data_IF_116153954953
#
_entry.id   IF_116153954953
#
_cell.length_a   1.000
_cell.length_b   1.000
_cell.length_c   1.000
_cell.angle_alpha   90.00
_cell.angle_beta   90.00
_cell.angle_gamma   90.00
#
_symmetry.space_group_name_H-M   'P 1'
#
loop_
_entity.id
_entity.type
_entity.pdbx_description
1 polymer ?
#
# COMPACT_ATOMS: atom_id res chain seq x y z
N UNK A 1 -14.81 18.63 21.42
CA UNK A 1 -14.02 17.89 21.27
C UNK A 1 -13.78 16.49 20.09
N UNK A 2 -13.79 16.38 19.01
CA UNK A 2 -13.54 15.49 18.01
C UNK A 2 -13.02 14.25 19.00
N UNK A 3 -13.69 13.32 19.61
CA UNK A 3 -12.67 12.05 20.18
C UNK A 3 -11.81 11.55 19.13
N UNK A 4 -10.56 11.76 18.93
CA UNK A 4 -9.59 10.68 17.97
C UNK A 4 -9.99 9.51 18.14
N UNK A 5 -10.64 8.88 17.33
CA UNK A 5 -11.39 7.19 17.04
C UNK A 5 -10.11 6.40 17.16
N UNK A 6 -9.72 5.52 17.60
CA UNK A 6 -8.89 4.43 17.62
C UNK A 6 -9.26 3.51 16.69
N UNK A 7 -7.88 3.43 15.85
CA UNK A 7 -8.28 3.53 14.16
C UNK A 7 -8.53 1.57 14.28
N UNK A 8 -9.20 1.68 13.26
CA UNK A 8 -9.17 -0.21 12.77
C UNK A 8 -9.17 -0.45 11.55
N UNK A 9 -8.53 -1.29 11.52
CA UNK A 9 -7.77 -1.77 9.60
C UNK A 9 -8.30 -3.05 10.07
N UNK A 10 -8.65 -3.20 8.36
CA UNK A 10 -9.35 -4.36 7.58
C UNK A 10 -8.19 -4.78 6.69
N UNK A 11 -7.06 -5.62 7.34
CA UNK A 11 -6.41 -6.20 6.15
C UNK A 11 -6.86 -6.49 4.95
N UNK A 12 -7.14 -6.43 3.88
CA UNK A 12 -7.53 -7.20 2.52
C UNK A 12 -6.59 -7.81 1.77
N UNK A 13 -6.91 -9.34 1.47
CA UNK A 13 -5.89 -10.24 0.91
C UNK A 13 -6.55 -10.67 -0.46
N UNK A 14 -6.52 -10.47 -2.16
CA UNK A 14 -6.20 -11.42 -2.64
C UNK A 14 -5.18 -12.57 -2.74
N UNK A 15 -6.25 -13.72 -2.82
CA UNK A 15 -5.51 -14.76 -2.44
C UNK A 15 -5.75 -15.98 -3.65
N UNK A 16 -5.29 -15.76 -4.48
CA UNK A 16 -5.67 -16.80 -5.57
C UNK A 16 -5.11 -18.01 -5.71
N UNK A 17 -5.72 -19.30 -5.83
CA UNK A 17 -5.60 -20.72 -5.34
C UNK A 17 -5.18 -20.64 -3.96
N UNK A 18 -5.25 -19.68 -3.10
CA UNK A 18 -5.83 -20.13 -1.36
C UNK A 18 -3.86 -19.96 -1.14
N UNK A 19 -3.47 -19.29 -1.78
CA UNK A 19 -1.57 -19.51 -1.27
C UNK A 19 -1.69 -18.08 -0.91
N UNK A 20 -0.57 -18.25 0.64
CA UNK A 20 0.29 -17.23 1.26
C UNK A 20 1.57 -17.63 0.72
N UNK A 21 2.49 -16.70 0.65
CA UNK A 21 3.80 -16.62 0.92
C UNK A 21 4.57 -16.39 2.66
N UNK A 22 5.49 -17.43 2.83
CA UNK A 22 6.10 -17.37 4.19
C UNK A 22 5.86 -16.38 5.18
N UNK A 23 6.86 -14.88 4.14
CA UNK A 23 6.89 -13.69 4.69
C UNK A 23 5.41 -12.71 4.89
N UNK A 24 4.76 -12.92 4.18
CA UNK A 24 2.88 -12.78 4.33
C UNK A 24 2.82 -13.80 5.55
N UNK A 25 2.36 -14.48 5.98
CA UNK A 25 2.04 -15.29 7.31
C UNK A 25 3.28 -14.52 8.53
N UNK A 26 4.71 -14.64 8.61
CA UNK A 26 4.94 -14.09 9.42
C UNK A 26 4.87 -12.26 9.66
N UNK A 27 4.47 -11.57 8.79
CA UNK A 27 3.89 -10.36 8.56
C UNK A 27 2.41 -10.06 9.23
N UNK A 28 1.56 -10.58 8.63
CA UNK A 28 0.21 -10.75 9.51
C UNK A 28 0.30 -11.05 10.78
N UNK A 29 1.11 -12.54 11.38
CA UNK A 29 1.41 -12.25 12.89
C UNK A 29 2.24 -11.43 13.76
N UNK A 30 2.74 -10.85 12.94
CA UNK A 30 3.55 -9.61 13.59
C UNK A 30 2.94 -8.18 13.68
N UNK A 31 1.72 -7.98 12.83
CA UNK A 31 1.00 -6.93 12.64
C UNK A 31 0.23 -6.97 14.42
N UNK A 32 -0.49 -8.01 14.71
CA UNK A 32 -1.05 -8.61 15.99
C UNK A 32 -0.26 -7.60 17.02
N UNK A 33 1.08 -7.87 17.27
CA UNK A 33 1.84 -7.49 18.09
C UNK A 33 2.07 -5.76 18.09
N UNK A 34 1.89 -5.64 17.05
CA UNK A 34 2.36 -4.04 16.33
C UNK A 34 1.14 -3.31 16.37
N UNK A 35 0.11 -3.54 16.42
CA UNK A 35 -1.47 -3.41 16.96
C UNK A 35 -1.71 -2.78 17.73
N UNK A 36 -1.39 -3.76 18.96
CA UNK A 36 -1.33 -3.77 20.28
C UNK A 36 -0.56 -2.56 20.90
N UNK A 37 0.73 -2.45 20.63
CA UNK A 37 1.72 -1.85 20.72
C UNK A 37 1.00 -0.48 20.83
N UNK A 38 0.50 -0.20 19.50
CA UNK A 38 0.42 1.36 18.63
C UNK A 38 -1.62 1.51 19.11
N UNK A 39 -1.99 1.08 19.91
CA UNK A 39 -3.53 1.49 20.24
C UNK A 39 -4.06 1.39 18.99
N UNK A 40 -3.92 0.07 17.84
CA UNK A 40 -4.87 0.05 16.80
C UNK A 40 -5.54 -1.12 16.34
N UNK A 41 -6.81 -1.21 16.12
CA UNK A 41 -7.57 -2.35 15.91
C UNK A 41 -7.25 -3.20 14.30
N UNK A 42 -6.93 -4.68 14.04
CA UNK A 42 -6.53 -4.93 12.92
C UNK A 42 -7.76 -6.43 13.24
N UNK A 43 -8.37 -6.68 11.51
CA UNK A 43 -9.24 -7.14 10.76
C UNK A 43 -8.25 -8.06 9.48
N UNK A 44 -8.54 -9.24 9.52
CA UNK A 44 -7.77 -9.80 8.18
C UNK A 44 -9.09 -10.50 7.60
N UNK A 45 -9.14 -10.13 6.11
CA UNK A 45 -9.87 -10.21 5.49
C UNK A 45 -9.39 -10.63 4.25
N UNK A 46 -9.38 -12.25 3.43
CA UNK A 46 -8.93 -13.03 2.52
C UNK A 46 -9.57 -13.53 1.48
N UNK A 47 -9.37 -12.97 0.12
CA UNK A 47 -10.68 -13.54 -0.74
C UNK A 47 -9.40 -15.11 -1.84
N UNK A 48 -10.43 -16.07 -1.64
CA UNK A 48 -9.44 -16.96 -2.48
C UNK A 48 -10.21 -17.09 -4.12
N UNK A 49 -9.57 -17.98 -4.40
CA UNK A 49 -10.21 -18.37 -5.81
C UNK A 49 -11.00 -17.31 -6.94
N UNK A 50 -10.56 -15.87 -6.86
CA UNK A 50 -10.65 -15.14 -7.83
C UNK A 50 -9.69 -15.16 -8.56
N UNK A 51 -9.95 -15.18 -9.91
CA UNK A 51 -8.49 -14.53 -11.25
C UNK A 51 -8.60 -13.29 -11.49
N UNK A 52 -9.99 -12.54 -11.49
CA UNK A 52 -9.91 -11.35 -11.97
C UNK A 52 -9.50 -10.76 -10.55
N UNK A 53 -8.13 -10.11 -10.64
CA UNK A 53 -7.35 -9.15 -9.72
C UNK A 53 -8.14 -7.97 -9.35
N UNK A 54 -8.89 -7.07 -10.57
CA UNK A 54 -9.73 -6.49 -10.70
C UNK A 54 -10.82 -5.90 -9.78
N UNK A 55 -11.69 -7.39 -10.39
CA UNK A 55 -13.08 -7.83 -9.14
C UNK A 55 -12.99 -8.07 -7.71
N UNK A 56 -11.45 -9.00 -7.66
CA UNK A 56 -10.86 -9.41 -6.08
C UNK A 56 -10.89 -7.91 -5.27
N UNK A 57 -10.07 -7.06 -5.95
CA UNK A 57 -9.89 -5.42 -4.99
C UNK A 57 -11.28 -5.13 -4.99
N UNK A 58 -12.26 -4.70 -6.11
CA UNK A 58 -13.42 -4.00 -5.99
C UNK A 58 -14.49 -4.72 -5.25
N UNK A 59 -14.30 -6.27 -4.78
CA UNK A 59 -15.22 -6.91 -3.93
C UNK A 59 -14.75 -6.93 -2.33
N UNK A 60 -13.34 -6.74 -2.61
CA UNK A 60 -13.19 -6.35 -1.24
C UNK A 60 -12.96 -4.85 -0.28
N UNK A 61 -13.23 -4.07 -1.32
CA UNK A 61 -13.83 -2.44 -1.18
C UNK A 61 -15.40 -2.86 -0.68
N UNK A 62 -16.20 -3.34 -1.35
CA UNK A 62 -17.50 -4.02 -1.04
C UNK A 62 -17.84 -3.82 0.07
N UNK A 63 -17.18 -5.37 0.31
CA UNK A 63 -17.59 -5.93 1.97
C UNK A 63 -16.78 -4.81 2.82
N UNK A 64 -15.80 -4.16 2.54
CA UNK A 64 -15.28 -3.29 3.73
C UNK A 64 -16.28 -2.67 4.26
N UNK A 65 -16.71 -1.78 2.82
CA UNK A 65 -17.93 -0.81 2.88
C UNK A 65 -19.19 -1.22 3.73
N UNK A 66 -19.43 -2.38 3.53
CA UNK A 66 -20.86 -3.18 3.86
C UNK A 66 -21.04 -3.85 5.51
N UNK A 67 -19.67 -4.23 5.59
CA UNK A 67 -19.36 -4.31 7.13
C UNK A 67 -19.38 -3.07 7.78
N UNK A 68 -18.57 -1.60 7.39
CA UNK A 68 -18.99 -0.84 8.43
C UNK A 68 -20.53 0.08 7.93
N UNK A 69 -21.38 -0.08 7.21
CA UNK A 69 -22.60 0.13 6.94
C UNK A 69 -23.24 -0.39 8.00
N UNK A 70 -23.39 -2.27 8.34
CA UNK A 70 -23.59 -2.91 8.84
C UNK A 70 -23.53 -2.40 10.26
N UNK A 71 -22.29 -1.91 10.62
CA UNK A 71 -21.68 -1.87 12.10
C UNK A 71 -20.80 -0.51 12.24
N UNK A 72 -21.94 0.67 11.96
CA UNK A 72 -21.50 2.44 11.62
C UNK A 72 -19.72 2.34 12.54
N UNK A 73 -18.95 2.54 11.96
CA UNK A 73 -17.72 2.79 12.77
C UNK A 73 -17.18 1.49 12.90
N UNK A 74 -16.88 0.49 12.42
CA UNK A 74 -16.51 -0.73 12.34
C UNK A 74 -14.71 -0.31 12.05
N UNK A 75 -14.47 0.22 10.80
CA UNK A 75 -13.80 0.53 10.35
C UNK A 75 -13.31 1.83 9.83
N UNK A 76 -11.69 2.12 10.09
CA UNK A 76 -10.94 3.67 9.48
C UNK A 76 -10.02 3.62 7.86
N UNK A 77 -9.78 2.06 7.95
CA UNK A 77 -9.18 2.34 6.78
C UNK A 77 -9.05 0.50 6.65
N UNK A 78 -9.08 0.73 4.90
CA UNK A 78 -8.60 -0.44 4.14
C UNK A 78 -7.35 -0.64 3.86
N UNK A 79 -6.62 -1.81 3.88
CA UNK A 79 -5.57 -1.94 3.96
C UNK A 79 -5.20 -3.73 2.65
N UNK A 80 -4.74 -2.74 1.81
CA UNK A 80 -4.59 -3.76 1.03
C UNK A 80 -2.84 -4.53 0.91
N UNK A 81 -2.68 -5.85 1.63
CA UNK A 81 -1.38 -6.46 1.13
C UNK A 81 -1.54 -7.78 0.70
N UNK A 82 -0.70 -7.87 -0.80
CA UNK A 82 -1.02 -9.35 -1.49
C UNK A 82 -0.47 -10.31 -0.87
N UNK A 83 -0.63 -11.51 -1.15
CA UNK A 83 -0.54 -12.34 -0.56
C UNK A 83 1.15 -13.17 -0.49
N UNK A 84 1.52 -12.54 -1.39
CA UNK A 84 3.20 -12.62 -2.10
C UNK A 84 3.62 -11.99 -1.34
N UNK A 85 3.60 -10.63 -0.54
CA UNK A 85 4.25 -9.59 -0.06
C UNK A 85 4.77 -10.06 0.94
N UNK A 86 5.77 -10.08 1.29
CA UNK A 86 6.50 -9.89 3.00
C UNK A 86 6.66 -8.91 3.95
N UNK A 87 6.43 -8.66 4.82
CA UNK A 87 6.54 -7.43 5.57
C UNK A 87 6.76 -7.98 7.21
N UNK A 88 6.72 -6.28 8.00
CA UNK A 88 6.66 -6.50 9.22
C UNK A 88 5.32 -5.59 10.04
N UNK A 89 4.98 -5.86 11.47
CA UNK A 89 3.82 -5.22 11.05
C UNK A 89 4.07 -3.58 11.66
N UNK A 90 5.34 -2.87 11.58
CA UNK A 90 5.48 -1.81 11.99
C UNK A 90 5.50 -1.23 10.50
N UNK A 91 5.89 -1.90 9.92
CA UNK A 91 5.19 -1.29 8.34
C UNK A 91 3.13 -0.78 8.42
N UNK A 92 2.66 -1.94 8.45
CA UNK A 92 1.37 -1.45 8.45
C UNK A 92 0.70 -0.02 9.74
N UNK A 93 1.73 -0.55 10.61
CA UNK A 93 2.11 0.59 11.83
C UNK A 93 1.78 2.59 11.15
N UNK A 94 3.32 2.39 10.58
CA UNK A 94 3.72 3.38 9.94
C UNK A 94 2.65 4.09 8.97
N UNK A 95 1.67 3.15 8.07
CA UNK A 95 0.46 3.46 7.10
C UNK A 95 -0.41 3.84 8.00
N UNK A 96 -0.86 3.57 8.54
CA UNK A 96 -2.44 3.30 9.42
C UNK A 96 -2.30 5.12 10.42
N UNK A 97 -1.13 4.94 10.76
CA UNK A 97 -0.27 6.43 11.70
C UNK A 97 0.08 7.51 10.81
N UNK A 98 -0.06 7.21 9.52
CA UNK A 98 0.67 8.43 9.08
C UNK A 98 -0.14 9.60 8.47
N UNK A 99 -1.48 9.32 9.00
CA UNK A 99 -2.11 10.51 8.57
C UNK A 99 -2.99 10.90 7.15
N UNK A 100 -1.97 9.91 6.55
CA UNK A 100 -2.44 10.10 4.78
C UNK A 100 -3.58 9.32 4.22
N UNK A 101 -4.41 10.05 3.58
CA UNK A 101 -5.78 9.60 3.15
C UNK A 101 -5.21 8.13 2.33
N UNK A 102 -4.58 8.08 1.56
CA UNK A 102 -3.94 6.65 1.13
C UNK A 102 -2.26 6.74 0.97
N UNK A 103 -1.51 5.80 1.44
CA UNK A 103 -0.26 5.43 2.16
C UNK A 103 0.00 4.22 1.33
N UNK A 104 1.04 4.13 1.11
CA UNK A 104 1.61 3.10 0.08
C UNK A 104 2.73 2.40 0.50
N UNK A 105 3.03 1.08 0.79
CA UNK A 105 4.77 0.35 1.22
C UNK A 105 5.66 0.39 -0.74
N UNK A 106 6.80 0.63 -0.32
CA UNK A 106 6.95 0.63 -2.09
C UNK A 106 8.01 -0.97 -1.43
N UNK A 107 7.76 -2.06 -2.54
CA UNK A 107 8.09 -3.35 -2.85
C UNK A 107 8.82 -3.11 -3.90
N UNK A 108 9.80 -4.40 -3.82
CA UNK A 108 10.83 -4.51 -5.59
C UNK A 108 9.74 -5.29 -6.25
N UNK A 109 10.17 -4.69 -7.92
CA UNK A 109 9.74 -5.50 -8.59
C UNK A 109 10.48 -7.15 -8.49
N UNK A 110 9.88 -8.23 -8.82
CA UNK A 110 10.24 -9.93 -9.08
C UNK A 110 11.79 -9.72 -10.31
N UNK A 111 12.34 -8.61 -9.80
CA UNK A 111 13.31 -8.55 -11.29
C UNK A 111 15.21 -7.53 -10.96
N UNK A 112 15.74 -8.49 -10.95
CA UNK A 112 17.17 -7.84 -10.91
C UNK A 112 17.62 -6.84 -12.10
N UNK A 113 17.85 -5.70 -12.19
CA UNK A 113 18.68 -5.00 -12.85
C UNK A 113 20.10 -5.43 -13.13
N UNK A 114 20.44 -6.66 -14.39
CA UNK A 114 21.58 -7.10 -14.41
C UNK A 114 22.30 -5.92 -14.93
N UNK A 115 21.84 -4.90 -15.74
CA UNK A 115 22.94 -4.27 -16.32
C UNK A 115 23.04 -3.24 -15.40
N UNK A 116 22.88 -2.40 -14.19
CA UNK A 116 23.31 -2.10 -13.59
C UNK A 116 24.40 -2.75 -12.37
N UNK A 117 24.43 -3.78 -12.22
CA UNK A 117 25.07 -4.46 -11.04
C UNK A 117 26.57 -4.63 -11.55
N UNK A 118 27.22 -4.75 -12.58
CA UNK A 118 28.66 -4.07 -12.76
C UNK A 118 29.09 -3.03 -12.21
N UNK A 119 28.29 -2.15 -12.47
CA UNK A 119 28.51 -0.77 -11.51
C UNK A 119 28.81 -0.59 -10.29
N UNK A 120 27.40 -1.42 -9.66
CA UNK A 120 27.09 -1.18 -8.27
C UNK A 120 28.16 -2.22 -7.54
N UNK A 121 29.51 -3.14 -8.31
CA UNK A 121 30.03 -3.89 -7.81
C UNK A 121 31.51 -3.31 -8.28
N UNK A 122 32.03 -2.58 -9.27
CA UNK A 122 32.81 -1.31 -8.87
C UNK A 122 32.54 -0.52 -7.61
N UNK A 123 31.39 0.02 -7.60
CA UNK A 123 31.79 1.03 -6.21
C UNK A 123 31.30 0.32 -4.86
N UNK A 124 31.83 -1.15 -5.09
CA UNK A 124 32.33 -1.58 -3.47
C UNK A 124 30.17 -1.33 -2.94
N UNK A 125 29.25 -1.36 -3.32
CA UNK A 125 28.02 -1.10 -2.62
C UNK A 125 28.13 -1.87 -2.10
N UNK A 126 27.38 -1.55 -0.21
CA UNK A 126 26.99 -2.41 0.71
C UNK A 126 25.34 -2.73 0.37
N UNK A 127 24.67 -2.21 -0.17
CA UNK A 127 23.38 -2.59 -0.40
C UNK A 127 22.94 -3.05 -1.60
N UNK A 128 24.70 -3.36 -2.27
CA UNK A 128 24.10 -4.47 -3.52
C UNK A 128 22.68 -5.08 -4.34
N UNK A 129 22.17 -6.17 -3.03
CA UNK A 129 21.48 -6.54 -3.38
C UNK A 129 20.00 -5.88 -3.75
N UNK A 130 19.72 -4.66 -2.65
CA UNK A 130 18.81 -4.02 -2.99
C UNK A 130 18.75 -2.71 -3.50
N UNK A 131 19.68 -2.42 -4.19
CA UNK A 131 19.91 -1.64 -5.18
C UNK A 131 19.78 -2.07 -6.60
N UNK A 132 20.19 -3.59 -6.59
CA UNK A 132 19.88 -3.50 -7.96
C UNK A 132 18.57 -4.69 -8.42
N UNK A 133 18.16 -4.10 -7.32
CA UNK A 133 16.60 -4.41 -7.65
C UNK A 133 15.30 -3.53 -8.49
N UNK A 134 14.71 -3.42 -9.21
CA UNK A 134 13.86 -2.69 -9.69
C UNK A 134 12.29 -1.98 -8.85
N UNK A 135 11.86 -0.73 -8.51
CA UNK A 135 11.37 -0.79 -8.27
C UNK A 135 10.48 0.53 -9.00
N UNK A 136 8.67 0.61 -8.39
CA UNK A 136 8.10 1.21 -9.63
C UNK A 136 7.38 2.61 -8.57
N UNK A 137 8.48 3.83 -9.11
CA UNK A 137 8.15 4.59 -8.03
C UNK A 137 8.04 6.07 -9.80
N UNK A 138 6.68 6.83 -9.25
CA UNK A 138 6.76 7.55 -10.57
C UNK A 138 6.26 8.97 -9.70
N UNK A 139 7.67 10.00 -9.66
CA UNK A 139 7.28 11.26 -8.93
C UNK A 139 6.59 11.95 -10.02
N UNK A 140 5.67 12.91 -9.55
CA UNK A 140 5.37 13.88 -10.43
C UNK A 140 6.46 15.32 -10.27
N UNK A 141 7.08 15.25 -9.57
CA UNK A 141 8.66 16.26 -9.99
C UNK A 141 10.32 15.19 -9.28
N UNK A 142 10.65 14.80 -10.25
CA UNK A 142 11.64 14.04 -9.82
C UNK A 142 13.19 14.54 -8.96
N UNK A 143 13.05 15.97 -10.12
CA UNK A 143 14.35 16.92 -9.54
C UNK A 143 14.55 17.66 -8.14
N UNK A 144 12.89 17.38 -7.71
CA UNK A 144 12.61 17.95 -6.52
C UNK A 144 11.54 16.89 -5.45
N UNK A 145 12.33 16.15 -4.60
CA UNK A 145 11.45 15.13 -4.04
C UNK A 145 11.33 15.40 -2.72
N UNK A 146 10.38 16.17 -2.19
CA UNK A 146 10.39 16.29 -0.72
C UNK A 146 9.90 14.82 0.19
N UNK A 147 10.68 14.83 1.31
CA UNK A 147 10.35 13.74 2.29
C UNK A 147 10.53 14.22 3.50
N UNK A 148 9.14 13.80 3.76
CA UNK A 148 8.34 14.13 4.71
C UNK A 148 8.20 12.91 6.18
N UNK A 149 9.11 12.69 7.16
CA UNK A 149 8.63 11.20 8.28
C UNK A 149 9.10 10.34 7.42
N UNK A 150 9.83 10.02 6.14
CA UNK A 150 9.94 8.92 5.30
C UNK A 150 9.16 9.20 4.33
N UNK A 151 7.97 9.70 4.14
CA UNK A 151 7.05 9.61 3.14
C UNK A 151 7.23 10.75 2.03
N UNK A 152 6.96 10.50 0.82
CA UNK A 152 6.87 11.31 -0.25
C UNK A 152 5.66 11.00 -0.70
N UNK A 153 5.44 12.20 -1.45
CA UNK A 153 4.07 12.33 -2.75
C UNK A 153 4.62 11.69 -4.07
N UNK A 154 3.97 10.84 -4.59
CA UNK A 154 4.14 10.22 -5.91
C UNK A 154 2.93 10.13 -6.70
N UNK A 155 2.50 10.36 -8.23
CA UNK A 155 1.75 10.33 -8.73
C UNK A 155 1.09 8.81 -8.95
N UNK A 156 1.31 7.54 -8.79
CA UNK A 156 1.05 6.16 -9.00
C UNK A 156 2.10 5.36 -7.69
N UNK A 157 1.52 4.44 -7.07
CA UNK A 157 1.53 3.39 -6.53
C UNK A 157 0.68 2.31 -6.70
N UNK A 158 1.84 1.14 -6.28
CA UNK A 158 1.21 -0.28 -6.48
C UNK A 158 0.30 -0.76 -5.10
N UNK A 159 -0.71 -1.24 -5.53
CA UNK A 159 -1.76 -1.57 -4.45
C UNK A 159 -1.33 -2.97 -3.57
N UNK A 160 -0.36 -3.77 -3.65
CA UNK A 160 0.22 -4.82 -2.96
C UNK A 160 0.48 -4.65 -1.81
N UNK A 161 0.82 -3.22 -1.13
CA UNK A 161 0.86 -2.80 0.30
C UNK A 161 0.25 -1.28 0.34
N UNK A 162 -0.83 -1.15 0.70
CA UNK A 162 -1.48 0.07 0.57
C UNK A 162 -2.67 0.37 0.91
N UNK A 163 -2.59 1.14 2.36
CA UNK A 163 -3.67 1.73 3.33
C UNK A 163 -4.41 2.70 2.87
N UNK A 164 -5.58 2.72 2.80
CA UNK A 164 -6.31 3.89 2.39
C UNK A 164 -7.65 4.14 3.38
N UNK A 165 -7.98 5.41 3.71
CA UNK A 165 -9.29 5.72 4.62
C UNK A 165 -10.53 5.14 4.32
N UNK A 166 -11.50 5.11 5.12
CA UNK A 166 -12.39 4.95 4.94
C UNK A 166 -13.04 6.11 3.53
N UNK A 167 -12.85 7.21 4.23
CA UNK A 167 -13.45 8.86 3.51
C UNK A 167 -13.49 8.67 2.29
N UNK A 168 -11.56 8.00 1.81
CA UNK A 168 -11.57 7.63 0.20
C UNK A 168 -13.06 7.34 -0.49
N UNK A 169 -12.99 5.86 0.19
CA UNK A 169 -13.96 5.45 -0.89
C UNK A 169 -15.49 6.14 -0.99
N UNK A 170 -15.81 6.50 0.60
CA UNK A 170 -16.90 7.66 0.72
C UNK A 170 -17.43 8.85 -0.60
N UNK A 171 -15.76 9.66 -0.71
CA UNK A 171 -16.01 10.42 -1.37
C UNK A 171 -15.95 10.27 -2.89
N UNK A 172 -15.05 9.00 -3.40
CA UNK A 172 -14.85 8.27 -4.69
C UNK A 172 -16.61 7.65 -4.98
N UNK A 173 -17.37 7.30 -4.55
CA UNK A 173 -18.80 7.09 -4.62
C UNK A 173 -18.95 8.27 -4.92
N UNK A 174 -19.23 9.57 -4.38
CA UNK A 174 -19.88 10.74 -4.45
C UNK A 174 -19.59 11.13 -6.08
N UNK A 175 -18.09 10.94 -6.48
CA UNK A 175 -17.72 11.79 -7.40
C UNK A 175 -17.96 10.31 -8.71
N UNK A 176 -18.47 9.45 -8.68
CA UNK A 176 -18.10 8.60 -9.54
C UNK A 176 -19.23 7.38 -9.55
N UNK A 177 -20.61 8.17 -9.73
CA UNK A 177 -21.67 7.16 -9.43
C UNK A 177 -21.75 6.17 -10.74
N UNK A 178 -21.03 6.56 -11.92
CA UNK A 178 -20.84 5.89 -12.72
C UNK A 178 -20.13 4.80 -13.14
N UNK A 179 -19.48 4.59 -12.09
CA UNK A 179 -18.65 3.03 -11.70
C UNK A 179 -19.68 2.13 -10.94
N UNK A 180 -20.80 2.48 -10.49
CA UNK A 180 -21.29 1.59 -9.86
C UNK A 180 -21.71 0.09 -10.73
N UNK A 181 -21.57 -0.75 -10.05
CA UNK A 181 -21.96 -2.17 -10.92
C UNK A 181 -22.52 -2.76 -10.53
N UNK A 182 -23.25 -4.18 -10.64
CA UNK A 182 -24.38 -5.17 -10.10
C UNK A 182 -22.75 -6.95 -10.12
N UNK A 183 -22.62 -7.02 -9.49
CA UNK A 183 -21.67 -8.37 -8.74
C UNK A 183 -23.16 -9.53 -9.00
N UNK A 184 -22.26 -10.23 -10.21
CA UNK A 184 -22.82 -11.60 -10.02
C UNK A 184 -21.81 -12.98 -9.93
N UNK A 185 -21.30 -12.37 -8.53
CA UNK A 185 -20.23 -13.30 -8.03
C UNK A 185 -21.19 -14.13 -7.47
N UNK A 186 -20.57 -15.32 -6.63
CA UNK A 186 -21.04 -16.29 -5.72
C UNK A 186 -19.81 -16.54 -4.65
N UNK A 187 -20.31 -16.08 -3.58
CA UNK A 187 -19.62 -15.95 -2.30
C UNK A 187 -20.26 -16.99 -1.41
N UNK A 188 -19.34 -17.98 -0.50
CA UNK A 188 -19.84 -18.68 0.27
C UNK A 188 -21.44 -19.91 -0.40
N UNK A 189 -21.71 -20.28 -2.01
CA UNK A 189 -22.13 -20.86 -2.06
C UNK A 189 -23.73 -19.77 -2.76
N UNK A 190 -23.87 -18.34 -2.51
CA UNK A 190 -24.76 -17.65 -2.30
C UNK A 190 -24.39 -16.29 -3.54
N UNK A 191 -24.91 -15.97 -3.80
CA UNK A 191 -25.26 -14.56 -4.83
C UNK A 191 -24.68 -13.18 -4.06
N UNK A 192 -23.66 -12.76 -4.59
CA UNK A 192 -22.89 -11.44 -3.81
C UNK A 192 -23.40 -10.58 -4.11
N UNK A 193 -24.51 -9.61 -3.49
CA UNK A 193 -25.00 -8.40 -3.35
C UNK A 193 -24.74 -7.12 -3.08
N UNK A 194 -23.91 -6.17 -3.28
CA UNK A 194 -23.83 -4.78 -2.65
C UNK A 194 -24.39 -3.81 -2.83
N UNK A 195 -24.70 -2.67 -2.28
CA UNK A 195 -25.17 -0.99 -2.58
C UNK A 195 -23.52 -1.04 -2.91
N UNK A 196 -22.55 -1.20 -2.58
CA UNK A 196 -21.03 -0.66 -2.55
C UNK A 196 -19.87 -1.28 -3.82
N UNK A 197 -20.62 -1.92 -4.40
CA UNK A 197 -19.83 -2.39 -5.48
C UNK A 197 -19.85 -1.20 -6.94
N UNK A 198 -18.70 -0.79 -6.52
CA UNK A 198 -18.10 0.11 -7.64
C UNK A 198 -16.53 -0.25 -7.90
N UNK A 199 -16.59 -0.29 -9.68
CA UNK A 199 -15.20 -0.17 -10.53
C UNK A 199 -13.92 0.47 -10.08
N UNK A 200 -13.83 0.26 -8.97
CA UNK A 200 -12.04 1.44 -8.64
C UNK A 200 -11.32 1.31 -8.77
N UNK A 201 -11.17 -0.27 -8.79
CA UNK A 201 -9.92 -1.06 -9.03
C UNK A 201 -9.76 -1.54 -10.26
N UNK A 202 -10.00 -0.43 -11.71
CA UNK A 202 -9.98 -1.64 -13.14
C UNK A 202 -8.77 -0.69 -14.07
N UNK A 203 -8.50 -1.43 -15.09
CA UNK A 203 -7.75 -0.80 -16.21
C UNK A 203 -8.14 -0.29 -17.09
N UNK A 204 -7.70 0.87 -17.38
CA UNK A 204 -8.27 1.78 -18.25
C UNK A 204 -7.05 2.43 -18.93
N UNK A 205 -7.62 3.26 -20.30
CA UNK A 205 -6.70 3.40 -21.03
C UNK A 205 -6.87 5.35 -20.02
N UNK A 206 -5.77 6.03 -20.29
CA UNK A 206 -5.62 7.67 -19.38
C UNK A 206 -5.87 8.23 -20.68
N UNK A 207 -7.12 9.53 -20.39
CA UNK A 207 -6.69 10.33 -21.53
C UNK A 207 -5.62 10.86 -22.03
N UNK A 208 -5.38 11.61 -21.11
CA UNK A 208 -4.21 12.10 -21.33
C UNK A 208 -2.84 11.81 -21.88
N UNK A 209 -2.38 10.68 -21.57
CA UNK A 209 -0.96 9.74 -21.72
C UNK A 209 -1.51 9.51 -23.22
N UNK A 210 -2.90 8.17 -23.32
CA UNK A 210 -2.88 7.30 -23.97
C UNK A 210 -2.33 6.22 -23.75
N UNK A 211 -1.80 5.75 -22.26
CA UNK A 211 -1.25 5.24 -21.43
C UNK A 211 -2.40 3.91 -21.20
N UNK A 212 -2.40 2.26 -21.23
CA UNK A 212 -3.14 1.64 -20.67
C UNK A 212 -2.35 1.66 -19.36
N UNK A 213 -3.32 1.96 -18.37
CA UNK A 213 -2.94 2.15 -16.63
C UNK A 213 -3.66 0.96 -16.56
N UNK A 214 -2.57 0.19 -15.17
CA UNK A 214 -3.56 -1.13 -14.57
C UNK A 214 -4.57 -0.90 -13.66
N UNK A 215 -4.95 -1.02 -12.62
CA UNK A 215 -6.05 -1.01 -11.91
C UNK A 215 -4.96 -0.41 -10.75
N UNK A 216 -4.14 -0.70 -10.20
CA UNK A 216 -3.55 -0.36 -9.07
C UNK A 216 -3.40 1.86 -9.95
N UNK A 217 -2.64 1.86 -10.99
CA UNK A 217 -2.53 3.44 -11.84
C UNK A 217 -4.14 4.12 -11.78
N UNK A 218 -4.93 3.24 -12.17
CA UNK A 218 -6.37 3.80 -12.16
C UNK A 218 -7.04 4.41 -11.06
N UNK A 219 -7.02 3.43 -10.19
CA UNK A 219 -7.16 3.82 -8.73
C UNK A 219 -6.51 5.29 -8.65
N UNK A 220 -5.44 5.08 -8.25
CA UNK A 220 -4.14 6.62 -8.20
C UNK A 220 -5.37 7.61 -9.24
N UNK A 221 -4.93 7.37 -10.29
CA UNK A 221 -5.69 8.41 -11.33
C UNK A 221 -7.41 9.01 -10.84
N UNK A 222 -7.68 7.87 -10.46
CA UNK A 222 -9.83 8.23 -9.91
C UNK A 222 -8.83 9.52 -8.60
N UNK A 223 -8.62 8.86 -7.65
CA UNK A 223 -8.28 9.52 -6.38
C UNK A 223 -7.74 11.18 -6.69
N UNK A 224 -6.42 11.01 -7.55
CA UNK A 224 -6.06 12.56 -8.14
C UNK A 224 -7.39 13.06 -8.73
N UNK A 225 -7.45 12.90 -9.24
CA UNK A 225 -8.79 13.85 -10.10
C UNK A 225 -10.05 14.47 -9.55
N UNK A 226 -9.71 14.00 -8.21
CA UNK A 226 -10.81 14.91 -7.30
C UNK A 226 -10.39 15.58 -6.08
N UNK A 227 -8.78 15.70 -6.38
CA UNK A 227 -8.20 16.08 -5.62
C UNK A 227 -6.72 15.75 -4.11
N UNK A 228 -7.28 14.29 -4.56
CA UNK A 228 -6.70 13.42 -3.66
C UNK A 228 -5.64 13.57 -4.11
N UNK A 229 -3.96 12.99 -3.26
CA UNK A 229 -3.26 12.59 -3.28
C UNK A 229 -2.94 11.28 -2.51
N UNK A 230 -1.55 10.68 -3.13
CA UNK A 230 -0.89 9.30 -2.78
C UNK A 230 0.26 9.60 -2.22
N UNK A 231 0.74 8.90 -0.75
CA UNK A 231 2.10 8.92 -0.41
C UNK A 231 2.61 7.24 -0.33
N UNK A 232 3.96 7.12 -0.64
CA UNK A 232 4.77 6.35 -0.72
C UNK A 232 5.59 5.82 1.02
N UNK A 233 5.38 5.14 1.44
CA UNK A 233 6.58 5.10 2.89
C UNK A 233 7.78 4.67 1.87
N UNK A 234 9.05 5.64 2.53
CA UNK A 234 10.34 4.84 1.95
C UNK A 234 11.40 4.27 2.76
N UNK A 235 11.16 4.29 3.66
CA UNK A 235 11.60 3.50 5.16
C UNK A 235 11.07 1.93 5.67
N UNK A 236 10.02 1.63 5.18
CA UNK A 236 9.72 0.07 5.58
C UNK A 236 9.74 -0.94 4.41
N UNK A 237 11.22 -1.93 4.82
CA UNK A 237 11.88 -2.76 3.92
C UNK A 237 10.34 -3.78 3.55
N UNK A 238 10.35 -4.42 2.42
CA UNK A 238 9.10 -5.00 2.17
C UNK A 238 9.88 -6.15 1.18
N UNK A 239 9.29 -7.00 1.11
CA UNK A 239 10.00 -8.61 0.25
C UNK A 239 9.13 -9.19 -0.85
N UNK A 240 9.17 -8.65 -2.08
CA UNK A 240 8.17 -9.81 -2.96
C UNK A 240 8.47 -10.71 -3.54
N UNK A 241 7.53 -11.80 -3.32
CA UNK A 241 7.79 -13.28 -3.11
C UNK A 241 7.54 -13.47 -4.50
N UNK A 242 8.37 -14.67 -5.29
CA UNK A 242 8.62 -15.31 -6.47
C UNK A 242 9.13 -16.40 -6.31
N UNK A 243 9.35 -17.01 -7.49
CA UNK A 243 10.36 -18.13 -7.64
C UNK A 243 11.50 -17.79 -6.78
N UNK A 244 11.96 -16.22 -6.38
CA UNK A 244 13.00 -16.39 -5.54
C UNK A 244 12.43 -14.61 -4.93
N UNK A 245 12.46 -14.45 -3.63
CA UNK A 245 12.10 -13.89 -2.08
C UNK A 245 13.16 -12.41 -2.54
N UNK A 246 12.66 -11.27 -3.34
CA UNK A 246 13.67 -10.22 -3.99
C UNK A 246 12.92 -9.49 -2.74
N UNK A 247 13.93 -9.51 -1.64
CA UNK A 247 14.32 -8.70 -0.26
C UNK A 247 14.85 -7.05 -0.96
N UNK A 248 13.50 -5.77 -0.75
CA UNK A 248 13.99 -4.67 -1.18
C UNK A 248 13.58 -4.05 0.28
N UNK A 249 14.81 -2.62 -0.32
CA UNK A 249 15.05 -1.44 1.09
C UNK A 249 14.98 -0.17 -0.08
N UNK A 250 14.32 0.43 -0.60
CA UNK A 250 14.14 1.10 -1.80
C UNK A 250 14.83 2.13 -0.89
N UNK A 251 14.94 2.77 0.39
CA UNK A 251 15.38 3.55 0.75
C UNK A 251 16.99 3.79 0.68
N UNK A 252 17.71 2.43 0.15
CA UNK A 252 19.19 2.14 -0.34
C UNK A 252 19.31 2.84 -1.74
N UNK A 253 18.14 3.41 -1.89
CA UNK A 253 18.37 3.82 -4.08
C UNK A 253 18.90 5.45 -3.86
N UNK A 254 18.07 6.31 -2.59
CA UNK A 254 18.11 7.55 -2.56
C UNK A 254 19.71 7.68 -1.66
N UNK A 255 20.45 8.49 -2.13
CA UNK A 255 21.94 8.85 -1.53
C UNK A 255 22.01 9.33 -0.21
N UNK A 256 21.16 8.47 1.14
CA UNK A 256 21.44 9.83 1.83
C UNK A 256 22.38 8.85 2.29
N UNK A 257 23.28 9.70 2.77
CA UNK A 257 24.98 9.50 3.60
C UNK A 257 24.11 9.48 4.85
N UNK A 258 24.41 8.58 5.83
CA UNK A 258 24.28 8.07 7.14
C UNK A 258 24.35 9.14 8.16
N UNK A 259 24.29 10.83 7.52
CA UNK A 259 25.21 11.72 7.84
C UNK A 259 23.94 13.16 8.31
N UNK A 260 22.95 12.79 7.28
CA UNK A 260 21.63 13.46 7.20
C UNK A 260 20.90 14.20 8.36
N UNK A 261 21.52 14.36 9.36
CA UNK A 261 20.51 14.88 10.55
C UNK A 261 19.46 15.58 9.82
N UNK A 262 18.31 14.87 10.06
CA UNK A 262 17.14 15.47 10.77
C UNK A 262 16.74 16.42 11.33
N UNK A 263 16.50 17.62 9.96
CA UNK A 263 16.05 18.93 10.93
C UNK A 263 14.80 18.74 11.04
N UNK A 264 14.55 18.30 12.54
CA UNK A 264 13.45 18.78 13.39
C UNK A 264 13.07 20.27 12.93
N UNK A 265 11.46 20.63 11.85
CA UNK A 265 11.24 22.17 12.69
C UNK A 265 10.80 22.22 13.61
N UNK A 266 10.75 21.49 14.52
CA UNK A 266 10.12 21.07 15.96
C UNK A 266 11.41 21.32 17.10
N UNK A 267 12.51 22.33 17.61
CA UNK A 267 13.17 21.92 17.52
C UNK A 267 12.97 21.37 19.32
N UNK A 268 13.69 20.52 19.44
CA UNK A 268 14.23 19.30 20.63
C UNK A 268 14.73 18.63 20.43
N UNK A 269 16.14 18.72 21.00
CA UNK A 269 17.28 17.87 20.52
C UNK A 269 17.41 16.90 21.36
N UNK A 270 17.33 15.88 20.85
CA UNK A 270 17.42 14.57 21.45
C UNK A 270 18.70 13.89 21.13
N UNK A 271 19.77 13.84 22.62
CA UNK A 271 21.11 13.33 22.32
C UNK A 271 20.88 12.06 22.34
N UNK A 272 21.19 11.21 21.71
CA UNK A 272 21.47 9.68 22.02
C UNK A 272 22.85 9.58 22.01
N UNK A 273 23.64 8.98 23.23
CA UNK A 273 24.58 8.55 23.39
C UNK A 273 25.15 7.39 23.12
N UNK A 274 26.41 7.25 22.48
CA UNK A 274 27.34 5.97 22.06
C UNK A 274 27.32 5.18 23.40
N UNK A 275 27.16 4.13 23.18
CA UNK A 275 27.72 2.90 24.00
C UNK A 275 27.32 1.70 23.32
#
# INVERSE_FOLDING_TARGET
MIKNKTPSVMIATPCYGGQLSEGYLHGVMSVTQSAAKNNYRVHLNTMGNESLITRARNTLVSQFLDADDANPDLFTHLMFIDSDIGFNGDAVSRMVLSGYDVACGVYPRKSIDWERLPELIKKSDKHLEQRALGYNLNFSNPDNIEVENGFTEVMDAATGFMCIKKEVFRKMIEAYSNLKYTSDQIINGKKYGSNNCYAFFDCIIDEKSNRYLSEDYAFCRLWQKIGGKIHVDLRSPLTHYGTYPFAGNVWTKFKIDDEVKVENKNGNDLQQSKD
#
